data_IF_254340465880
#
_entry.id   IF_254340465880
#
_cell.length_a   1.000
_cell.length_b   1.000
_cell.length_c   1.000
_cell.angle_alpha   90.00
_cell.angle_beta   90.00
_cell.angle_gamma   90.00
#
_symmetry.space_group_name_H-M   'P 1'
#
loop_
_entity.id
_entity.type
_entity.pdbx_description
1 polymer ?
#
# COMPACT_ATOMS: atom_id res chain seq x y z
N UNK A 1 -44.58 -38.05 36.37
CA UNK A 1 -44.29 -37.05 34.92
C UNK A 1 -44.11 -36.02 35.06
N UNK A 2 -43.96 -35.78 33.45
CA UNK A 2 -43.54 -34.50 32.90
C UNK A 2 -42.26 -33.56 33.62
N UNK A 3 -41.64 -34.17 32.55
CA UNK A 3 -40.23 -33.07 31.94
C UNK A 3 -40.72 -31.53 32.49
N UNK A 4 -39.51 -30.56 32.21
CA UNK A 4 -38.92 -29.66 31.11
C UNK A 4 -37.28 -29.72 31.38
N UNK A 5 -36.91 -29.74 30.43
CA UNK A 5 -34.83 -29.33 30.16
C UNK A 5 -35.39 -28.33 29.25
N UNK A 6 -35.31 -26.90 30.15
CA UNK A 6 -35.08 -25.88 29.03
C UNK A 6 -33.54 -25.55 28.91
N UNK A 7 -33.12 -26.03 27.74
CA UNK A 7 -31.90 -25.77 27.14
C UNK A 7 -31.79 -24.11 27.00
N UNK A 8 -30.83 -23.11 27.55
CA UNK A 8 -30.50 -21.81 26.74
C UNK A 8 -29.73 -22.23 25.32
N UNK A 9 -30.19 -22.07 24.67
CA UNK A 9 -29.13 -21.92 23.37
C UNK A 9 -28.48 -20.69 23.78
N UNK A 10 -27.33 -20.56 24.01
CA UNK A 10 -26.07 -19.29 23.56
C UNK A 10 -26.10 -19.27 21.74
N UNK A 11 -27.21 -18.31 21.70
CA UNK A 11 -26.50 -17.75 19.50
C UNK A 11 -25.57 -17.08 20.18
N UNK A 12 -23.83 -18.24 19.81
CA UNK A 12 -23.00 -17.56 19.13
C UNK A 12 -23.03 -16.44 17.73
N UNK A 13 -22.82 -15.56 17.82
CA UNK A 13 -22.85 -14.67 16.87
C UNK A 13 -21.40 -15.09 16.04
N UNK A 14 -21.57 -15.33 14.81
CA UNK A 14 -20.69 -15.69 14.31
C UNK A 14 -20.72 -14.73 13.87
N UNK A 15 -19.34 -13.20 13.97
CA UNK A 15 -18.88 -12.47 13.02
C UNK A 15 -17.63 -12.93 11.99
N UNK A 16 -17.95 -13.06 11.00
CA UNK A 16 -17.56 -13.19 9.98
C UNK A 16 -15.63 -13.61 9.93
N UNK A 17 -15.08 -14.90 9.41
CA UNK A 17 -14.01 -15.34 9.83
C UNK A 17 -12.79 -14.22 9.18
N UNK A 18 -12.05 -13.48 9.99
CA UNK A 18 -10.64 -13.72 9.60
C UNK A 18 -10.00 -14.74 8.81
N UNK A 19 -9.59 -14.18 7.86
CA UNK A 19 -8.48 -15.19 7.54
C UNK A 19 -7.02 -15.27 8.14
N UNK A 20 -6.88 -16.48 8.73
CA UNK A 20 -5.65 -16.35 9.33
C UNK A 20 -4.64 -16.66 8.86
N UNK A 21 -4.36 -15.72 8.02
CA UNK A 21 -3.34 -15.00 7.00
C UNK A 21 -2.90 -14.07 8.08
N UNK A 22 -1.15 -13.78 8.46
CA UNK A 22 -1.54 -11.81 8.75
C UNK A 22 -1.61 -11.06 8.12
N UNK A 23 -2.25 -10.01 8.20
CA UNK A 23 -2.22 -8.63 7.80
C UNK A 23 -1.42 -8.28 6.77
N UNK A 24 -1.46 -7.98 5.36
CA UNK A 24 -0.26 -8.08 4.75
C UNK A 24 -0.93 -5.70 3.73
N UNK A 25 0.16 -5.48 3.53
CA UNK A 25 -0.16 -4.29 2.93
C UNK A 25 -0.23 -3.99 1.21
N UNK A 26 -0.91 -3.53 0.41
CA UNK A 26 -0.85 -3.59 -0.83
C UNK A 26 -1.21 -2.33 -1.67
N UNK A 27 -1.03 -2.17 -2.83
CA UNK A 27 -1.52 -1.58 -3.83
C UNK A 27 -2.42 -1.54 -4.26
N UNK A 28 -3.71 -1.34 -4.64
CA UNK A 28 -5.02 -1.76 -5.53
C UNK A 28 -5.42 -0.61 -6.24
N UNK A 29 -4.71 0.45 -6.13
CA UNK A 29 -4.85 1.66 -8.04
C UNK A 29 -4.58 2.47 -7.79
N UNK A 30 -3.88 2.92 -8.53
CA UNK A 30 -3.26 4.69 -8.76
C UNK A 30 -3.78 4.92 -9.92
N UNK A 31 -3.91 6.20 -9.88
CA UNK A 31 -3.83 6.78 -10.99
C UNK A 31 -2.77 8.06 -10.46
N UNK A 32 -2.46 8.84 -11.89
CA UNK A 32 -1.30 10.12 -11.84
C UNK A 32 -1.84 10.85 -13.04
N UNK A 33 -1.52 12.19 -13.04
CA UNK A 33 -1.88 13.32 -14.06
C UNK A 33 -0.56 14.12 -14.29
N UNK A 34 -0.49 14.64 -15.51
CA UNK A 34 0.51 15.27 -15.53
C UNK A 34 2.00 14.62 -16.25
N UNK A 35 1.74 13.77 -16.25
CA UNK A 35 2.81 12.55 -16.59
C UNK A 35 3.26 12.35 -18.07
N UNK A 36 4.53 12.85 -18.69
CA UNK A 36 4.87 12.86 -20.07
C UNK A 36 5.53 11.76 -20.17
N UNK A 37 5.08 10.73 -20.26
CA UNK A 37 6.14 9.78 -20.72
C UNK A 37 6.44 9.27 -21.90
N UNK A 38 7.61 9.37 -22.47
CA UNK A 38 8.01 9.15 -23.70
C UNK A 38 8.69 7.10 -24.11
N UNK A 39 8.27 6.55 -23.23
CA UNK A 39 8.41 5.17 -23.34
C UNK A 39 7.57 3.86 -22.07
N UNK A 40 8.31 3.55 -21.79
CA UNK A 40 7.23 2.14 -20.14
C UNK A 40 7.96 2.25 -19.00
N UNK A 41 8.33 3.43 -18.41
CA UNK A 41 8.70 3.16 -17.20
C UNK A 41 8.00 2.50 -16.18
N UNK A 42 8.89 2.12 -15.40
CA UNK A 42 8.25 1.36 -14.40
C UNK A 42 8.20 2.25 -12.60
N UNK A 43 6.87 2.34 -12.68
CA UNK A 43 6.12 3.18 -10.84
C UNK A 43 6.45 2.44 -10.05
N UNK A 44 7.16 3.06 -9.29
CA UNK A 44 7.25 3.10 -7.75
C UNK A 44 6.48 3.50 -6.72
N UNK A 45 6.33 2.75 -6.22
CA UNK A 45 6.02 3.40 -4.15
C UNK A 45 6.36 3.15 -3.45
N UNK A 46 7.43 4.78 -3.15
CA UNK A 46 8.29 4.38 -2.45
C UNK A 46 7.67 4.31 -0.28
N UNK A 47 8.37 4.18 0.61
CA UNK A 47 7.33 4.16 1.83
C UNK A 47 8.64 4.74 3.21
N UNK A 48 8.34 5.74 3.55
CA UNK A 48 9.20 6.21 4.42
C UNK A 48 8.78 6.58 6.22
N UNK A 49 9.74 6.72 6.55
CA UNK A 49 9.27 7.05 8.20
C UNK A 49 9.53 8.24 8.45
N UNK A 50 8.21 9.15 8.39
CA UNK A 50 8.28 10.26 8.50
C UNK A 50 9.52 11.35 9.34
N UNK A 51 9.60 10.95 10.80
CA UNK A 51 10.21 11.25 11.91
C UNK A 51 11.85 11.39 11.65
N UNK A 52 12.28 9.92 10.85
CA UNK A 52 13.69 9.42 10.78
C UNK A 52 14.13 9.54 9.51
N UNK A 53 13.33 9.17 7.97
CA UNK A 53 13.45 9.63 7.03
C UNK A 53 13.86 7.98 6.19
N UNK A 54 13.96 7.16 7.74
CA UNK A 54 14.14 5.69 7.34
C UNK A 54 13.32 5.12 6.10
N UNK A 55 14.09 4.67 5.33
CA UNK A 55 13.47 3.86 4.01
C UNK A 55 12.60 2.09 4.99
N UNK A 56 10.66 2.64 4.44
CA UNK A 56 10.80 1.13 4.81
C UNK A 56 10.28 0.13 3.99
N UNK A 57 10.10 0.39 3.07
CA UNK A 57 10.12 -0.18 1.75
C UNK A 57 9.56 0.05 0.71
N UNK A 58 8.84 -0.75 -0.27
CA UNK A 58 8.19 0.26 -1.37
C UNK A 58 7.22 -1.38 -2.29
N UNK A 59 6.50 -0.73 -3.33
CA UNK A 59 5.78 -1.43 -4.77
C UNK A 59 6.68 -0.49 -5.79
N UNK A 60 7.18 -1.80 -6.33
CA UNK A 60 7.22 -1.55 -8.12
C UNK A 60 6.92 -2.90 -9.09
N UNK A 61 7.82 -2.52 -9.89
CA UNK A 61 7.59 -3.23 -10.86
C UNK A 61 7.14 -4.94 -11.12
N UNK A 62 8.05 -5.54 -10.02
CA UNK A 62 7.69 -6.77 -9.80
C UNK A 62 6.18 -7.26 -9.55
N UNK A 63 4.96 -6.40 -8.47
CA UNK A 63 4.23 -6.44 -7.97
C UNK A 63 3.15 -5.70 -9.07
N UNK A 64 3.66 -4.84 -10.51
CA UNK A 64 2.60 -4.77 -10.82
C UNK A 64 2.47 -3.97 -12.25
N UNK A 65 3.30 -2.73 -11.23
CA UNK A 65 3.41 -1.35 -11.37
C UNK A 65 4.16 -0.82 -13.01
N UNK A 66 4.86 -1.64 -13.78
CA UNK A 66 5.39 -1.78 -14.73
C UNK A 66 4.11 -1.29 -15.80
N UNK A 67 4.79 -0.10 -16.57
CA UNK A 67 3.60 0.63 -17.63
C UNK A 67 2.39 0.97 -16.67
N UNK A 68 2.83 1.78 -15.59
CA UNK A 68 1.36 2.17 -15.01
C UNK A 68 1.73 3.91 -14.59
N UNK A 69 2.00 4.39 -15.85
CA UNK A 69 2.57 6.00 -15.82
C UNK A 69 1.67 7.16 -16.40
N UNK A 70 0.95 6.20 -17.28
CA UNK A 70 0.26 7.10 -18.82
C UNK A 70 -1.14 7.89 -16.97
N UNK A 71 -0.80 9.26 -17.82
CA UNK A 71 -1.45 10.65 -17.43
C UNK A 71 -2.83 10.11 -17.76
N UNK A 72 -3.86 10.40 -16.03
CA UNK A 72 -5.38 10.23 -16.05
C UNK A 72 -5.83 9.00 -16.71
N UNK A 73 -4.99 7.74 -16.43
CA UNK A 73 -5.73 6.69 -16.39
C UNK A 73 -5.19 5.86 -15.45
N UNK A 74 -6.77 5.37 -14.56
CA UNK A 74 -7.02 4.49 -13.38
C UNK A 74 -6.15 3.25 -13.61
N UNK A 75 -5.59 2.91 -13.17
CA UNK A 75 -5.22 1.23 -12.97
C UNK A 75 -5.60 0.51 -11.23
N UNK A 76 -5.71 -0.68 -12.03
CA UNK A 76 -6.57 -1.69 -10.75
C UNK A 76 -5.46 -2.52 -10.06
N UNK A 77 -4.83 -2.77 -9.14
CA UNK A 77 -3.37 -3.21 -8.83
C UNK A 77 -3.38 -4.02 -7.97
N UNK A 78 -2.40 -4.83 -7.89
CA UNK A 78 -2.48 -5.90 -6.81
C UNK A 78 -0.75 -6.26 -6.60
N UNK A 79 -0.33 -4.96 -5.76
CA UNK A 79 1.19 -4.59 -5.20
C UNK A 79 1.34 -5.10 -4.03
N UNK A 80 2.31 -5.94 -3.60
CA UNK A 80 2.71 -5.48 -2.43
C UNK A 80 3.90 -4.65 -1.87
N UNK A 81 3.69 -4.40 -0.75
CA UNK A 81 4.99 -3.33 -0.57
C UNK A 81 5.82 -4.08 0.00
N UNK A 82 7.16 -4.55 0.19
CA UNK A 82 8.37 -5.18 0.38
C UNK A 82 9.38 -4.27 1.11
N UNK A 83 9.72 -4.75 2.59
CA UNK A 83 11.07 -4.02 3.16
C UNK A 83 11.98 -4.63 2.27
N UNK A 84 13.11 -3.60 2.35
CA UNK A 84 15.27 -3.78 2.41
C UNK A 84 15.32 -5.11 2.19
N UNK A 85 14.43 -6.11 2.84
CA UNK A 85 15.28 -7.11 3.35
C UNK A 85 14.24 -8.06 2.08
N UNK A 86 13.43 -7.79 1.07
CA UNK A 86 12.60 -8.10 0.31
C UNK A 86 10.98 -9.16 0.80
N UNK A 87 10.67 -8.85 2.15
CA UNK A 87 10.00 -9.54 3.00
C UNK A 87 8.64 -8.17 2.74
N UNK A 88 7.27 -9.19 2.67
CA UNK A 88 6.08 -8.51 2.63
C UNK A 88 6.09 -7.18 4.16
N UNK A 89 5.82 -6.19 3.70
CA UNK A 89 5.45 -5.29 5.10
C UNK A 89 4.15 -5.66 5.84
N UNK A 90 4.46 -6.07 7.03
CA UNK A 90 3.22 -6.15 8.15
C UNK A 90 2.82 -4.98 8.51
N UNK A 91 1.56 -4.50 7.95
CA UNK A 91 0.89 -3.58 9.00
C UNK A 91 0.76 -3.42 10.26
N UNK A 92 0.95 -4.32 11.20
CA UNK A 92 1.47 -3.94 12.61
C UNK A 92 2.55 -3.46 12.64
N UNK A 93 3.54 -3.80 11.89
CA UNK A 93 5.06 -3.13 11.82
C UNK A 93 5.07 -1.58 11.91
N UNK A 94 3.60 -1.05 11.45
CA UNK A 94 3.90 0.56 10.69
C UNK A 94 3.15 1.01 11.81
N UNK A 95 2.52 0.44 12.91
CA UNK A 95 2.01 1.15 14.45
C UNK A 95 2.10 2.09 15.44
N UNK A 96 2.20 3.24 15.05
CA UNK A 96 2.92 4.64 16.03
C UNK A 96 3.92 5.01 15.24
N UNK A 97 4.29 4.71 13.71
CA UNK A 97 4.54 5.56 12.48
C UNK A 97 3.93 6.13 11.80
N UNK A 98 4.10 7.57 11.88
CA UNK A 98 3.44 8.50 10.45
C UNK A 98 4.93 8.18 9.34
N UNK A 99 3.89 7.67 8.17
CA UNK A 99 4.49 7.50 7.07
C UNK A 99 4.59 8.54 6.04
N UNK A 100 5.26 8.21 5.11
CA UNK A 100 5.41 9.24 4.04
C UNK A 100 5.57 8.48 2.66
N UNK A 101 4.19 8.54 2.11
CA UNK A 101 4.36 7.93 0.60
C UNK A 101 5.15 8.99 -0.56
N UNK A 102 6.01 7.76 -1.68
CA UNK A 102 6.68 8.85 -2.43
C UNK A 102 6.06 7.92 -3.80
N UNK A 103 5.69 8.75 -4.97
CA UNK A 103 5.48 8.16 -6.32
C UNK A 103 6.25 8.58 -6.95
N UNK A 104 7.04 7.40 -7.73
CA UNK A 104 8.30 7.82 -8.29
C UNK A 104 7.98 7.03 -9.52
N UNK A 105 8.43 7.46 -10.90
CA UNK A 105 9.12 7.10 -11.85
C UNK A 105 10.59 6.59 -11.75
N UNK A 106 10.94 5.28 -12.00
CA UNK A 106 12.01 4.57 -11.60
C UNK A 106 12.72 4.23 -12.93
N UNK A 107 13.80 4.68 -13.22
CA UNK A 107 15.13 4.50 -14.58
C UNK A 107 16.35 3.33 -14.39
N UNK A 108 16.50 3.64 -12.65
CA UNK A 108 17.51 2.67 -12.21
C UNK A 108 17.87 1.60 -11.71
N UNK A 109 16.92 1.65 -10.17
CA UNK A 109 17.19 0.37 -9.64
C UNK A 109 16.01 0.21 -8.89
N UNK A 110 15.62 -1.36 -9.20
CA UNK A 110 14.01 -1.90 -9.04
C UNK A 110 13.83 -1.93 -7.43
N UNK A 111 12.95 -1.65 -7.02
CA UNK A 111 12.30 -2.43 -5.57
C UNK A 111 12.39 -3.73 -5.30
N UNK A 112 13.50 -4.50 -4.21
CA UNK A 112 13.28 -3.69 -2.96
C UNK A 112 14.32 -2.20 -2.49
N UNK A 113 15.12 -1.13 -3.55
CA UNK A 113 15.99 -0.70 -3.47
C UNK A 113 15.32 0.32 -3.16
N UNK A 114 15.74 1.24 -1.89
CA UNK A 114 15.45 3.15 -2.16
C UNK A 114 15.54 3.59 -3.26
N UNK A 115 14.71 5.05 -3.58
CA UNK A 115 15.37 5.25 -4.91
C UNK A 115 16.29 6.19 -5.04
N UNK A 116 16.87 5.97 -6.18
CA UNK A 116 18.51 6.91 -6.73
C UNK A 116 17.55 8.34 -6.64
N UNK A 117 19.24 8.99 -6.98
CA UNK A 117 19.10 10.65 -7.21
C UNK A 117 19.01 10.97 -8.30
N UNK A 118 18.29 10.49 -9.23
CA UNK A 118 17.92 10.42 -10.65
C UNK A 118 16.68 10.17 -11.11
N UNK A 119 16.04 9.39 -9.96
CA UNK A 119 14.07 8.99 -10.73
C UNK A 119 13.94 10.02 -10.38
N UNK A 120 12.40 9.81 -11.39
CA UNK A 120 11.68 10.96 -11.50
C UNK A 120 10.05 11.07 -10.05
N UNK A 121 10.34 12.41 -9.40
CA UNK A 121 8.91 11.90 -8.34
C UNK A 121 8.20 12.46 -8.89
N UNK A 122 6.92 11.83 -8.79
CA UNK A 122 5.63 11.98 -9.48
C UNK A 122 4.68 12.74 -8.60
N UNK A 123 5.05 12.30 -7.14
CA UNK A 123 4.26 13.04 -6.03
C UNK A 123 4.88 12.44 -4.24
N UNK A 124 4.67 13.47 -3.43
CA UNK A 124 5.06 13.04 -2.11
C UNK A 124 3.82 13.18 -1.45
N UNK A 125 3.29 12.76 -0.69
CA UNK A 125 2.47 12.67 0.07
C UNK A 125 3.01 12.96 1.69
N UNK A 126 1.83 14.49 2.29
CA UNK A 126 1.94 14.68 3.38
C UNK A 126 2.36 13.25 4.71
N UNK A 127 2.44 13.42 5.85
CA UNK A 127 2.52 12.31 6.56
C UNK A 127 1.30 11.67 6.60
N UNK A 128 1.15 10.12 6.84
CA UNK A 128 0.25 9.43 6.49
C UNK A 128 0.21 8.81 8.21
N UNK A 129 -1.15 8.26 8.92
CA UNK A 129 -0.88 7.40 9.83
C UNK A 129 -0.55 5.89 9.43
N UNK A 130 0.64 5.42 10.05
CA UNK A 130 0.93 3.99 9.49
C UNK A 130 0.05 3.47 10.03
N UNK A 131 -0.82 3.48 11.44
CA UNK A 131 -2.33 2.32 11.90
C UNK A 131 -3.39 2.85 10.79
N UNK A 132 -3.63 2.09 9.89
CA UNK A 132 -4.75 1.64 9.24
C UNK A 132 -4.27 2.56 7.71
N UNK A 133 -3.43 2.91 7.16
CA UNK A 133 -3.14 2.90 6.13
C UNK A 133 -3.95 2.17 5.19
N UNK A 134 -4.22 0.92 5.45
CA UNK A 134 -5.19 0.18 4.05
C UNK A 134 -6.55 0.43 4.00
N UNK A 135 -6.57 1.02 5.49
CA UNK A 135 -8.30 1.58 5.49
C UNK A 135 -8.31 3.15 4.86
N UNK A 136 -7.55 3.94 4.81
CA UNK A 136 -7.56 5.10 4.58
C UNK A 136 -7.12 4.97 2.88
N UNK A 137 -8.77 5.48 2.85
CA UNK A 137 -8.33 5.17 1.15
C UNK A 137 -9.64 5.80 0.37
N UNK A 138 -9.51 6.69 -1.03
CA UNK A 138 -8.65 7.20 -1.37
C UNK A 138 -7.22 8.55 -1.04
N UNK A 139 -6.30 8.53 -0.93
CA UNK A 139 -5.30 9.77 -0.66
C UNK A 139 -4.80 9.72 -2.31
N UNK A 140 -5.24 11.30 -2.01
CA UNK A 140 -4.19 12.07 -3.54
C UNK A 140 -3.18 13.31 -3.15
N UNK A 141 -1.87 13.75 -3.57
CA UNK A 141 -1.07 14.38 -3.33
C UNK A 141 -0.22 14.67 -4.67
N UNK A 142 0.27 15.66 -5.00
CA UNK A 142 0.44 16.45 -5.99
C UNK A 142 -0.16 15.66 -7.29
N UNK A 143 1.29 15.17 -8.32
CA UNK A 143 0.44 14.59 -9.77
C UNK A 143 -0.35 13.05 -9.29
N UNK A 144 -0.26 12.86 -8.06
CA UNK A 144 -0.70 11.21 -7.82
C UNK A 144 -2.68 12.20 -7.57
N UNK A 145 -3.17 11.89 -8.58
CA UNK A 145 -4.87 11.88 -8.31
C UNK A 145 -5.41 11.10 -7.46
N UNK A 146 -5.30 9.79 -7.51
CA UNK A 146 -5.33 8.20 -6.78
C UNK A 146 -4.37 7.65 -6.43
N UNK A 147 -4.46 7.12 -5.36
CA UNK A 147 -3.74 5.97 -4.76
C UNK A 147 -4.52 5.29 -3.79
N UNK A 148 -4.53 3.91 -3.54
CA UNK A 148 -5.72 3.20 -2.91
C UNK A 148 -4.73 2.22 -2.08
N UNK A 149 -4.37 1.99 -1.09
CA UNK A 149 -4.55 0.73 -0.12
C UNK A 149 -5.19 -0.08 0.52
N UNK A 150 -4.70 -1.50 0.72
CA UNK A 150 -5.33 -1.75 1.45
C UNK A 150 -5.27 -3.15 2.49
N UNK A 151 -5.48 -3.69 2.84
CA UNK A 151 -5.17 -5.33 3.89
C UNK A 151 -6.09 -6.19 3.76
N UNK A 152 -4.66 -7.03 3.78
CA UNK A 152 -5.50 -8.72 2.91
C UNK A 152 -4.89 -10.04 4.56
#
# INVERSE_FOLDING_TARGET
MSLVVTSLLAAAAAAGGCGTGPDRLWVTGLEVTNEIDFGALDVEIHMFDVDTGEFLGCSGASEGLRDVDASDVRYDLDGWFRTPAGDRIDPDALFGIDVELQVIEDDADPCPAPPGPSDDVIGISGPLPGEGLGDITPVSFDNVVYLELGVY
#
